data_IF_618219615999
#
_entry.id   IF_618219615999
#
_cell.length_a   1.000
_cell.length_b   1.000
_cell.length_c   1.000
_cell.angle_alpha   90.00
_cell.angle_beta   90.00
_cell.angle_gamma   90.00
#
_symmetry.space_group_name_H-M   'P 1'
#
loop_
_entity.id
_entity.type
_entity.pdbx_description
1 polymer ?
#
# COMPACT_ATOMS: atom_id res chain seq x y z
N UNK A 1 -31.55 25.20 -13.74
CA UNK A 1 -30.99 25.12 -12.15
C UNK A 1 -29.28 25.11 -11.97
N UNK A 2 -29.16 26.49 -11.44
CA UNK A 2 -27.65 26.85 -11.63
C UNK A 2 -26.84 26.22 -10.68
N UNK A 3 -25.62 25.35 -11.18
CA UNK A 3 -24.42 24.69 -10.57
C UNK A 3 -23.78 25.88 -9.54
N UNK A 4 -24.21 25.57 -8.35
CA UNK A 4 -23.60 26.35 -6.92
C UNK A 4 -22.04 25.92 -7.29
N UNK A 5 -21.81 27.14 -7.15
CA UNK A 5 -19.74 27.03 -6.74
C UNK A 5 -20.03 26.28 -5.64
N UNK A 6 -20.06 25.18 -5.47
CA UNK A 6 -19.70 24.17 -4.34
C UNK A 6 -18.07 24.41 -4.41
N UNK A 7 -17.68 24.98 -2.89
CA UNK A 7 -15.82 24.83 -2.54
C UNK A 7 -15.69 23.37 -2.85
N UNK A 8 -14.25 23.22 -2.76
CA UNK A 8 -13.52 21.96 -2.78
C UNK A 8 -13.94 21.32 -1.60
N UNK A 9 -14.81 19.54 -1.94
CA UNK A 9 -15.34 19.03 -0.57
C UNK A 9 -14.31 18.25 0.15
N UNK A 10 -14.59 18.12 1.11
CA UNK A 10 -13.83 17.72 2.11
C UNK A 10 -13.17 16.45 2.11
N UNK A 11 -11.85 15.96 2.63
CA UNK A 11 -11.11 15.43 2.30
C UNK A 11 -11.24 14.22 3.61
N UNK A 12 -11.64 12.90 3.11
CA UNK A 12 -11.60 11.15 3.65
C UNK A 12 -10.88 10.67 2.96
N UNK A 13 -9.71 11.06 4.18
CA UNK A 13 -8.58 10.20 4.51
C UNK A 13 -8.43 8.50 4.76
N UNK A 14 -8.12 7.49 4.08
CA UNK A 14 -8.13 6.39 4.99
C UNK A 14 -7.02 5.53 5.46
N UNK A 15 -6.19 5.23 6.11
CA UNK A 15 -4.68 4.89 6.08
C UNK A 15 -4.80 3.46 7.03
N UNK A 16 -4.44 2.41 5.91
CA UNK A 16 -4.48 0.73 6.48
C UNK A 16 -3.13 0.57 6.49
N UNK A 17 -2.40 -0.04 8.08
CA UNK A 17 -1.46 -0.42 7.86
C UNK A 17 -1.11 -1.50 7.82
N UNK A 18 0.49 -1.94 7.36
CA UNK A 18 0.73 -3.32 7.44
C UNK A 18 1.15 -4.14 8.28
N UNK A 19 1.15 -5.31 8.10
CA UNK A 19 1.40 -6.37 9.58
C UNK A 19 2.32 -6.10 10.48
N UNK A 20 2.84 -6.17 11.79
CA UNK A 20 3.18 -6.10 12.71
C UNK A 20 4.39 -5.13 13.24
N UNK A 21 3.21 -3.89 13.16
CA UNK A 21 3.58 -2.50 13.81
C UNK A 21 3.36 -2.05 14.93
N UNK A 22 3.78 -2.76 16.19
CA UNK A 22 3.08 -2.41 17.26
C UNK A 22 3.02 -0.92 18.23
N UNK A 23 2.07 -0.20 18.15
CA UNK A 23 2.14 0.57 18.77
C UNK A 23 2.94 0.99 20.39
N UNK A 24 3.85 1.67 20.02
CA UNK A 24 5.02 2.20 21.19
C UNK A 24 6.58 2.74 20.74
N UNK A 25 6.93 1.80 19.62
CA UNK A 25 8.02 1.33 19.36
C UNK A 25 8.19 2.00 18.16
N UNK A 26 8.33 1.27 17.26
CA UNK A 26 7.95 1.10 15.76
C UNK A 26 7.27 1.48 15.19
N UNK A 27 7.51 3.11 14.51
CA UNK A 27 6.28 3.86 13.53
C UNK A 27 6.37 3.36 11.98
N UNK A 28 5.15 2.90 11.59
CA UNK A 28 5.11 3.06 9.85
C UNK A 28 5.27 4.44 9.53
N UNK A 29 5.16 4.42 8.19
CA UNK A 29 4.79 5.62 7.64
C UNK A 29 3.75 6.04 7.26
N UNK A 30 3.11 5.10 7.52
CA UNK A 30 1.03 4.96 7.61
C UNK A 30 0.84 5.50 8.79
N UNK A 31 1.51 5.18 9.88
CA UNK A 31 0.85 5.94 11.09
C UNK A 31 1.83 7.26 11.73
N UNK A 32 3.06 7.35 11.23
CA UNK A 32 3.34 8.51 11.06
C UNK A 32 2.72 9.67 9.97
N UNK A 33 1.91 9.19 9.24
CA UNK A 33 1.54 10.12 8.01
C UNK A 33 -0.34 10.55 8.81
N UNK A 34 -0.72 9.29 9.50
CA UNK A 34 -2.11 9.58 10.25
C UNK A 34 -2.01 10.54 11.39
N UNK A 35 -0.46 10.75 11.86
CA UNK A 35 0.05 11.73 12.86
C UNK A 35 0.10 13.35 12.32
N UNK A 36 0.72 12.81 10.98
CA UNK A 36 0.97 14.13 10.94
C UNK A 36 -0.68 15.01 9.80
N UNK A 37 -1.51 14.23 9.30
CA UNK A 37 -2.25 14.88 8.36
C UNK A 37 -3.53 15.52 9.54
N UNK A 38 -3.67 16.52 9.48
CA UNK A 38 -4.70 17.66 9.94
C UNK A 38 -6.15 16.63 10.16
N UNK A 39 -7.30 16.98 11.17
CA UNK A 39 -8.42 16.11 11.62
C UNK A 39 -8.95 17.42 12.18
N UNK A 40 -9.85 17.82 11.00
CA UNK A 40 -11.05 18.69 11.39
C UNK A 40 -12.38 18.17 10.69
N UNK A 41 -13.07 19.10 10.77
CA UNK A 41 -14.49 18.80 9.71
C UNK A 41 -14.56 19.19 8.72
N UNK A 42 -13.14 19.10 7.84
CA UNK A 42 -12.74 19.26 6.87
C UNK A 42 -11.55 18.66 5.96
N UNK A 43 -11.76 17.38 6.98
CA UNK A 43 -10.46 16.54 6.58
C UNK A 43 -10.43 15.29 7.92
N UNK A 44 -11.48 14.29 7.57
CA UNK A 44 -11.40 12.94 8.45
C UNK A 44 -10.39 12.23 8.45
N UNK A 45 -10.01 11.97 9.02
CA UNK A 45 -8.86 10.66 9.27
C UNK A 45 -8.90 9.95 9.72
N UNK A 46 -9.22 8.26 9.26
CA UNK A 46 -9.40 6.70 9.97
C UNK A 46 -8.13 6.68 9.29
N UNK A 47 -7.77 5.08 10.67
CA UNK A 47 -6.86 4.69 10.35
C UNK A 47 -7.00 2.91 11.24
N UNK A 48 -6.42 1.83 9.97
CA UNK A 48 -7.00 0.64 10.37
C UNK A 48 -5.40 -0.02 10.84
N UNK A 49 -5.55 -0.49 11.73
CA UNK A 49 -4.24 -1.11 12.52
C UNK A 49 -3.96 -2.39 11.75
N UNK A 50 -3.13 -2.85 11.48
CA UNK A 50 -2.11 -3.80 11.26
C UNK A 50 -2.83 -5.01 11.81
N UNK A 51 -2.62 -6.18 11.58
CA UNK A 51 -3.22 -7.81 11.90
C UNK A 51 -2.29 -8.09 12.88
N UNK A 52 -2.84 -8.46 14.11
CA UNK A 52 -1.55 -8.37 14.88
C UNK A 52 -1.05 -7.34 16.10
N UNK A 53 -1.88 -6.38 15.78
CA UNK A 53 -1.18 -5.29 16.54
C UNK A 53 -1.91 -4.96 17.79
N UNK A 54 -3.12 -6.15 18.01
CA UNK A 54 -3.72 -5.67 19.29
C UNK A 54 -3.16 -6.27 20.55
N UNK A 55 -2.66 -5.78 21.94
CA UNK A 55 -2.03 -5.71 22.59
C UNK A 55 -2.67 -6.16 23.65
N UNK A 56 -2.91 -7.82 24.11
CA UNK A 56 -3.48 -8.24 25.42
C UNK A 56 -2.02 -8.06 26.29
N UNK A 57 -2.46 -7.63 27.85
CA UNK A 57 -1.43 -7.56 28.61
C UNK A 57 -0.25 -8.94 29.18
N UNK A 58 -0.76 -9.81 28.79
CA UNK A 58 -0.41 -11.00 29.30
C UNK A 58 0.98 -11.53 28.57
N UNK A 59 1.89 -11.73 28.84
CA UNK A 59 3.23 -12.22 28.33
C UNK A 59 3.04 -13.86 27.68
N UNK A 60 2.24 -14.39 28.44
CA UNK A 60 1.98 -15.85 27.36
C UNK A 60 1.05 -15.86 26.49
N UNK A 61 0.71 -14.92 25.61
CA UNK A 61 0.08 -13.92 24.77
C UNK A 61 0.67 -13.57 23.68
N UNK A 62 1.86 -13.64 23.64
CA UNK A 62 2.56 -12.88 22.16
C UNK A 62 3.18 -14.31 21.17
N UNK A 63 3.26 -15.51 21.78
CA UNK A 63 3.22 -16.47 21.13
C UNK A 63 1.62 -16.98 20.07
N UNK A 64 0.78 -16.82 21.05
CA UNK A 64 -0.07 -17.18 20.31
C UNK A 64 -0.84 -15.93 19.52
N UNK A 65 -0.34 -14.93 19.72
CA UNK A 65 -0.41 -13.29 19.06
C UNK A 65 0.29 -13.85 17.66
N UNK A 66 1.63 -14.26 17.76
CA UNK A 66 2.61 -14.47 16.82
C UNK A 66 1.87 -15.54 15.65
N UNK A 67 1.44 -16.73 16.00
CA UNK A 67 0.47 -17.84 16.09
C UNK A 67 -0.34 -17.19 14.90
N UNK A 68 -1.47 -16.43 15.80
CA UNK A 68 -3.24 -15.61 15.25
C UNK A 68 -2.31 -15.06 14.07
N UNK A 69 -1.33 -13.97 14.12
CA UNK A 69 -1.01 -13.47 12.79
C UNK A 69 -0.80 -14.02 11.44
N UNK A 70 -0.04 -14.97 11.95
CA UNK A 70 0.74 -16.12 10.89
C UNK A 70 -0.82 -16.51 10.51
N UNK A 71 -1.97 -17.00 10.92
CA UNK A 71 -3.66 -17.96 10.85
C UNK A 71 -3.66 -16.79 10.22
N UNK A 72 -4.02 -15.62 10.40
CA UNK A 72 -4.97 -14.26 9.71
C UNK A 72 -3.92 -14.03 8.47
N UNK A 73 -2.84 -13.96 8.42
CA UNK A 73 -1.95 -13.63 7.39
C UNK A 73 -2.32 -15.00 6.31
N UNK A 74 -2.59 -15.95 6.60
CA UNK A 74 -2.86 -16.85 5.28
C UNK A 74 -4.34 -17.11 5.10
N UNK A 75 -5.32 -16.73 6.02
CA UNK A 75 -6.76 -17.03 5.79
C UNK A 75 -7.24 -15.97 4.95
N UNK A 76 -6.74 -14.83 4.90
CA UNK A 76 -7.69 -13.54 4.37
C UNK A 76 -8.91 -13.05 4.91
N UNK A 77 -9.35 -13.84 5.85
CA UNK A 77 -10.49 -12.95 7.05
C UNK A 77 -9.88 -11.85 7.67
N UNK A 78 -8.43 -11.48 7.59
CA UNK A 78 -8.36 -9.94 8.05
C UNK A 78 -8.20 -9.16 7.26
N UNK A 79 -8.42 -9.75 5.81
CA UNK A 79 -8.20 -8.69 4.88
C UNK A 79 -9.60 -8.32 4.61
N UNK A 80 -10.58 -9.03 4.81
CA UNK A 80 -12.28 -8.84 4.49
C UNK A 80 -12.62 -7.62 5.73
N UNK A 81 -11.60 -8.42 6.84
CA UNK A 81 -12.45 -7.00 8.05
C UNK A 81 -11.71 -5.99 7.67
N UNK A 82 -10.53 -5.81 7.31
CA UNK A 82 -9.75 -4.65 7.43
C UNK A 82 -10.27 -3.83 6.11
N UNK A 83 -10.86 -4.16 4.62
CA UNK A 83 -11.55 -3.99 3.73
C UNK A 83 -13.01 -2.90 4.31
N UNK A 84 -13.30 -3.90 5.17
CA UNK A 84 -14.72 -3.64 5.32
C UNK A 84 -15.28 -2.59 6.18
N UNK A 85 -13.75 -2.54 7.29
CA UNK A 85 -13.68 -1.07 8.33
C UNK A 85 -13.62 -0.12 7.32
N UNK A 86 -12.62 0.09 6.62
CA UNK A 86 -12.52 1.36 5.79
C UNK A 86 -13.89 1.60 5.00
N UNK A 87 -14.27 0.63 4.48
CA UNK A 87 -15.62 0.86 3.10
C UNK A 87 -16.39 1.24 4.53
N UNK A 88 -16.80 0.85 5.04
CA UNK A 88 -18.14 1.40 6.54
C UNK A 88 -17.82 2.79 6.48
N UNK A 89 -16.53 3.42 6.98
CA UNK A 89 -16.09 4.33 7.49
C UNK A 89 -16.28 5.86 6.58
N UNK A 90 -16.17 5.00 4.68
CA UNK A 90 -16.51 5.86 4.22
C UNK A 90 -18.08 6.04 3.77
N UNK A 91 -18.81 4.76 3.67
CA UNK A 91 -20.19 4.79 3.43
C UNK A 91 -20.79 5.81 4.63
N UNK A 92 -20.38 5.80 5.95
CA UNK A 92 -21.07 6.49 6.99
C UNK A 92 -20.37 8.11 6.82
N UNK A 93 -19.73 8.37 6.30
CA UNK A 93 -19.21 10.00 6.03
C UNK A 93 -18.91 10.52 4.81
N UNK A 94 -18.85 10.16 3.62
CA UNK A 94 -19.30 10.25 2.89
C UNK A 94 -20.52 11.29 2.07
N UNK A 95 -19.71 12.26 2.02
CA UNK A 95 -21.40 13.18 1.16
C UNK A 95 -20.32 13.62 -0.28
N UNK A 96 -21.45 14.07 -1.55
CA UNK A 96 -20.98 14.17 -2.41
C UNK A 96 -20.55 15.34 -2.78
N UNK A 97 -19.16 15.15 -3.62
CA UNK A 97 -18.31 16.35 -3.76
C UNK A 97 -17.04 16.20 -2.97
N UNK A 98 -17.42 15.50 -1.50
CA UNK A 98 -15.87 14.97 -0.57
C UNK A 98 -14.77 14.13 -1.56
N UNK A 99 -13.66 14.65 -1.42
CA UNK A 99 -12.18 13.54 -2.05
C UNK A 99 -11.70 12.50 -1.43
N UNK A 100 -11.55 11.30 -1.83
CA UNK A 100 -11.02 10.07 -1.13
C UNK A 100 -9.44 9.83 -1.38
N UNK A 101 -9.13 9.84 0.07
CA UNK A 101 -7.89 9.39 0.14
C UNK A 101 -7.23 8.15 0.84
N UNK A 102 -6.20 7.26 -0.04
CA UNK A 102 -6.23 5.88 0.13
C UNK A 102 -4.59 6.08 0.65
N UNK A 103 -4.27 5.60 1.91
CA UNK A 103 -3.11 5.35 2.55
C UNK A 103 -2.85 3.87 2.85
N UNK A 104 -1.29 3.15 2.13
CA UNK A 104 -1.33 1.89 2.99
C UNK A 104 0.19 1.53 2.52
N UNK A 105 0.57 0.40 3.60
CA UNK A 105 2.31 -0.20 3.57
C UNK A 105 1.46 -1.66 3.71
N UNK A 106 2.33 -2.67 3.07
CA UNK A 106 2.54 -3.67 2.67
C UNK A 106 1.43 -4.46 2.53
N UNK A 107 0.56 -5.32 3.39
CA UNK A 107 -0.65 -5.31 3.18
C UNK A 107 -1.89 -4.58 3.47
N UNK A 108 -1.71 -3.96 4.19
CA UNK A 108 -2.44 -2.72 4.30
C UNK A 108 -2.40 -1.49 3.18
N UNK A 109 -1.66 -1.61 1.96
CA UNK A 109 -1.51 -1.14 1.00
C UNK A 109 -2.22 -2.07 -0.16
N UNK A 110 -2.39 -3.47 -0.54
CA UNK A 110 -3.04 -4.05 -0.50
C UNK A 110 -4.82 -4.06 -0.46
N UNK A 111 -5.10 -4.00 1.22
CA UNK A 111 -6.57 -3.30 1.15
C UNK A 111 -6.96 -2.01 1.09
N UNK A 112 -6.25 -1.03 0.69
CA UNK A 112 -6.53 0.19 0.15
C UNK A 112 -6.60 0.12 -1.44
N UNK A 113 -5.67 -0.98 -1.87
CA UNK A 113 -6.23 -0.97 -3.75
C UNK A 113 -7.50 -2.13 -3.72
N UNK A 114 -7.96 -2.95 -2.31
CA UNK A 114 -9.21 -3.50 -2.99
C UNK A 114 -10.24 -3.11 -2.17
N UNK A 115 -10.15 -2.01 -1.56
CA UNK A 115 -11.21 -0.63 -1.45
C UNK A 115 -11.54 -0.17 -2.49
N UNK A 116 -10.48 0.53 -3.18
CA UNK A 116 -10.58 1.27 -4.17
C UNK A 116 -10.96 0.40 -5.35
N UNK A 117 -10.62 -0.91 -5.58
CA UNK A 117 -11.02 -1.42 -6.87
C UNK A 117 -12.84 -2.20 -6.21
N UNK A 118 -13.20 -2.29 -5.13
CA UNK A 118 -14.96 -2.53 -4.40
C UNK A 118 -15.40 -1.50 -4.99
N UNK A 119 -14.92 -0.16 -4.61
CA UNK A 119 -15.64 1.50 -5.03
C UNK A 119 -15.92 1.31 -6.33
N UNK A 120 -14.69 1.00 -7.70
CA UNK A 120 -14.94 1.47 -8.17
C UNK A 120 -16.08 0.43 -9.32
N UNK A 121 -16.23 -0.89 -8.65
CA UNK A 121 -16.81 -1.85 -9.57
C UNK A 121 -18.14 -1.98 -8.89
N UNK A 122 -18.39 -2.04 -7.08
CA UNK A 122 -19.50 -1.92 -6.56
C UNK A 122 -20.40 -0.68 -6.51
N UNK A 123 -19.07 0.14 -6.46
CA UNK A 123 -19.73 1.84 -5.88
C UNK A 123 -19.68 1.69 -4.29
N UNK A 124 -20.14 2.88 -4.02
CA UNK A 124 -20.01 3.34 -2.48
C UNK A 124 -21.50 3.68 -2.26
N UNK A 125 -21.67 3.11 -1.22
CA UNK A 125 -23.48 2.62 -0.58
C UNK A 125 -23.47 4.25 0.00
N UNK A 126 -25.13 4.40 0.17
CA UNK A 126 -25.41 5.74 0.49
C UNK A 126 -25.51 5.06 2.07
N UNK A 127 -25.12 6.33 2.74
CA UNK A 127 -25.19 5.95 4.75
C UNK A 127 -26.48 5.43 5.09
N UNK A 128 -27.84 5.30 4.63
CA UNK A 128 -28.90 4.88 4.95
C UNK A 128 -28.61 3.34 4.45
N UNK A 129 -27.84 2.69 3.71
CA UNK A 129 -27.82 0.92 3.15
C UNK A 129 -26.52 1.22 3.65
N UNK A 130 -25.76 0.92 4.79
CA UNK A 130 -24.56 0.54 5.67
C UNK A 130 -24.85 -1.15 6.51
N UNK A 131 -26.03 -1.48 6.09
CA UNK A 131 -26.58 -3.04 6.68
C UNK A 131 -26.15 -3.90 4.99
N UNK A 132 -25.72 -2.75 3.78
CA UNK A 132 -25.28 -3.85 3.11
C UNK A 132 -23.91 -3.81 2.63
N UNK A 133 -22.59 -3.41 3.23
CA UNK A 133 -21.51 -3.40 3.20
C UNK A 133 -21.15 -4.51 3.15
N UNK A 134 -21.40 -5.60 3.71
CA UNK A 134 -21.12 -7.34 3.76
C UNK A 134 -21.56 -7.91 2.37
N UNK A 135 -22.76 -6.96 2.03
CA UNK A 135 -23.27 -8.31 0.46
C UNK A 135 -22.25 -7.02 -0.52
N UNK A 136 -22.00 -6.43 -0.52
CA UNK A 136 -21.02 -5.59 -1.16
C UNK A 136 -19.90 -6.12 -1.60
N UNK A 137 -19.48 -6.67 -0.60
CA UNK A 137 -17.97 -6.86 -0.50
C UNK A 137 -17.64 -8.26 -0.96
N UNK A 138 -18.79 -9.24 -0.89
CA UNK A 138 -18.94 -10.36 -1.31
C UNK A 138 -19.14 -10.54 -2.47
N UNK A 139 -20.64 -9.25 -3.15
CA UNK A 139 -20.85 -9.13 -4.72
C UNK A 139 -19.50 -9.12 -5.52
N UNK A 140 -18.72 -7.75 -5.22
CA UNK A 140 -17.46 -7.68 -5.20
C UNK A 140 -16.14 -9.12 -5.87
N UNK A 141 -16.18 -9.58 -5.16
CA UNK A 141 -15.47 -10.76 -4.48
C UNK A 141 -15.72 -11.98 -5.67
N UNK A 142 -17.11 -12.40 -6.09
CA UNK A 142 -17.58 -13.02 -6.36
C UNK A 142 -17.82 -12.71 -7.97
N UNK A 143 -17.64 -11.56 -8.33
CA UNK A 143 -17.77 -10.90 -9.68
C UNK A 143 -16.25 -11.15 -10.37
N UNK A 144 -15.64 -11.68 -9.92
CA UNK A 144 -13.82 -11.86 -10.56
C UNK A 144 -14.83 -13.62 -11.62
N UNK A 145 -15.55 -14.94 -10.95
CA UNK A 145 -16.06 -15.59 -11.50
C UNK A 145 -16.37 -15.65 -12.50
N UNK A 146 -17.34 -14.60 -12.83
CA UNK A 146 -18.78 -13.96 -13.83
C UNK A 146 -17.93 -13.57 -14.84
N UNK A 147 -18.59 -13.72 -16.37
CA UNK A 147 -18.56 -13.01 -17.03
C UNK A 147 -19.02 -11.55 -17.23
N UNK A 148 -18.33 -10.81 -17.49
CA UNK A 148 -17.94 -9.60 -17.30
C UNK A 148 -18.23 -8.86 -16.28
N UNK A 149 -18.16 -9.25 -14.88
CA UNK A 149 -18.48 -8.48 -13.56
C UNK A 149 -19.89 -8.73 -13.57
N UNK A 150 -20.70 -9.29 -14.15
CA UNK A 150 -22.21 -9.58 -13.80
C UNK A 150 -23.17 -9.47 -12.50
N UNK A 151 -22.53 -10.12 -11.79
CA UNK A 151 -23.12 -10.22 -9.95
C UNK A 151 -22.47 -8.83 -9.33
N UNK A 152 -21.45 -8.03 -9.79
CA UNK A 152 -21.60 -6.78 -9.18
C UNK A 152 -22.28 -5.87 -9.61
N UNK A 153 -22.86 -5.71 -11.14
CA UNK A 153 -23.55 -5.08 -11.73
C UNK A 153 -24.89 -5.11 -11.09
N UNK A 154 -25.60 -6.39 -11.07
CA UNK A 154 -26.74 -6.85 -10.50
C UNK A 154 -26.86 -6.02 -9.02
N UNK A 155 -25.74 -6.17 -8.17
CA UNK A 155 -25.81 -5.36 -6.87
C UNK A 155 -25.99 -4.24 -7.13
N UNK A 156 -25.18 -3.47 -7.90
CA UNK A 156 -25.20 -2.12 -8.02
C UNK A 156 -26.10 -1.90 -8.33
N UNK A 157 -27.04 -2.03 -9.36
CA UNK A 157 -29.11 -2.08 -9.88
C UNK A 157 -29.68 -1.63 -8.97
N UNK A 158 -29.75 -2.82 -7.92
CA UNK A 158 -30.25 -3.00 -6.73
C UNK A 158 -30.31 -1.84 -5.79
N UNK A 159 -29.46 -1.78 -5.52
CA UNK A 159 -28.64 -0.46 -4.04
C UNK A 159 -28.93 0.43 -4.56
N UNK A 160 -28.40 1.00 -5.71
CA UNK A 160 -27.80 2.50 -6.38
C UNK A 160 -27.41 3.37 -5.35
N UNK A 161 -25.77 2.38 -5.17
CA UNK A 161 -24.81 3.96 -4.44
C UNK A 161 -24.36 4.94 -5.22
N UNK A 162 -23.80 5.58 -5.10
CA UNK A 162 -23.56 6.92 -5.26
C UNK A 162 -23.03 6.67 -6.85
N UNK A 163 -23.49 7.91 -7.88
CA UNK A 163 -22.90 7.53 -9.16
C UNK A 163 -21.50 7.66 -9.67
N UNK A 164 -20.97 8.84 -8.97
CA UNK A 164 -19.09 8.97 -9.06
C UNK A 164 -18.69 9.71 -7.12
N UNK A 165 -17.87 8.39 -7.32
CA UNK A 165 -17.00 8.69 -6.17
C UNK A 165 -15.78 8.27 -6.40
N UNK A 166 -14.70 9.84 -7.55
CA UNK A 166 -13.74 9.60 -7.71
C UNK A 166 -12.47 9.47 -6.46
N UNK A 167 -11.20 8.38 -6.86
CA UNK A 167 -10.52 8.68 -5.49
C UNK A 167 -9.44 9.32 -6.63
N UNK A 168 -9.20 10.45 -4.81
CA UNK A 168 -8.38 11.91 -5.74
C UNK A 168 -6.81 10.99 -5.45
N UNK A 169 -6.70 10.32 -4.74
CA UNK A 169 -5.48 10.00 -4.16
C UNK A 169 -4.65 8.18 -3.57
N UNK A 170 -4.40 7.70 -4.41
CA UNK A 170 -3.67 6.30 -3.48
C UNK A 170 -2.81 6.46 -3.53
N UNK A 171 -1.81 6.34 -1.96
CA UNK A 171 -0.89 6.30 -2.03
C UNK A 171 -0.20 5.00 -1.33
N UNK A 172 0.72 4.30 -1.90
CA UNK A 172 0.56 3.06 -1.03
C UNK A 172 2.17 2.80 -1.18
N UNK A 173 3.15 2.12 0.26
CA UNK A 173 4.58 2.10 0.15
C UNK A 173 4.66 0.38 -0.03
N UNK A 174 5.39 -0.01 -1.28
CA UNK A 174 5.53 -1.81 -1.20
C UNK A 174 4.97 -2.44 -1.09
N UNK A 175 3.70 -2.77 -2.08
CA UNK A 175 2.51 -3.27 -1.64
C UNK A 175 2.57 -5.08 -1.79
N UNK A 176 2.02 -5.75 -0.94
CA UNK A 176 2.50 -7.05 -0.91
C UNK A 176 0.73 -7.72 -0.63
N UNK A 177 0.64 -8.20 -1.34
CA UNK A 177 -0.83 -9.08 -1.32
C UNK A 177 -0.77 -10.20 -0.12
N UNK A 178 0.04 -10.85 0.07
CA UNK A 178 0.19 -11.70 1.19
C UNK A 178 1.56 -12.14 1.52
N UNK A 179 1.86 -12.10 2.36
CA UNK A 179 2.92 -13.13 2.71
C UNK A 179 2.41 -14.63 2.53
N UNK A 180 3.11 -15.41 1.52
CA UNK A 180 2.82 -16.67 1.28
C UNK A 180 3.69 -17.76 2.58
N UNK A 181 2.77 -18.35 3.14
CA UNK A 181 3.35 -19.37 4.34
C UNK A 181 3.13 -20.44 3.84
N UNK A 182 4.39 -21.40 3.71
CA UNK A 182 4.75 -23.09 2.81
C UNK A 182 3.35 -23.61 3.17
N UNK A 183 2.54 -24.36 2.62
CA UNK A 183 1.91 -24.90 2.67
C UNK A 183 1.99 -26.18 3.57
N UNK A 184 3.05 -26.73 3.98
CA UNK A 184 3.17 -27.84 4.93
C UNK A 184 3.16 -27.50 6.08
N UNK A 185 3.00 -26.43 6.48
CA UNK A 185 2.80 -25.43 7.42
C UNK A 185 1.29 -25.22 7.49
N UNK A 186 0.61 -25.24 6.38
CA UNK A 186 -0.70 -24.78 6.46
C UNK A 186 -1.58 -25.86 6.18
N UNK A 187 -3.24 -26.02 6.89
CA UNK A 187 -3.59 -27.32 6.89
C UNK A 187 -4.58 -27.29 6.19
N UNK A 188 -4.61 -26.59 4.86
CA UNK A 188 -5.39 -26.34 4.24
C UNK A 188 -4.85 -26.15 2.39
N UNK A 189 -4.53 -27.31 1.40
CA UNK A 189 -4.10 -27.34 -0.03
C UNK A 189 -4.39 -26.44 -0.90
N UNK A 190 -5.10 -25.19 -0.60
CA UNK A 190 -5.65 -23.87 -1.82
C UNK A 190 -5.37 -22.80 -1.41
N UNK A 191 -4.44 -22.22 -1.34
CA UNK A 191 -4.54 -20.60 -1.20
C UNK A 191 -3.65 -20.06 -2.86
N UNK A 192 -5.17 -20.40 -3.03
CA UNK A 192 -5.07 -19.29 -4.25
C UNK A 192 -4.65 -17.88 -3.76
N UNK A 193 -3.29 -17.24 -4.29
CA UNK A 193 -3.55 -15.61 -3.89
C UNK A 193 -4.11 -15.16 -5.34
N UNK A 194 -5.21 -15.64 -5.41
CA UNK A 194 -5.90 -14.56 -5.95
C UNK A 194 -6.05 -13.05 -6.19
N UNK A 195 -5.86 -12.43 -7.13
CA UNK A 195 -5.84 -11.09 -7.58
C UNK A 195 -7.19 -10.62 -7.69
N UNK A 196 -7.61 -10.01 -6.75
CA UNK A 196 -8.68 -9.34 -6.34
C UNK A 196 -9.09 -8.15 -7.69
N UNK A 197 -10.82 -8.44 -8.41
CA UNK A 197 -10.88 -7.36 -9.51
C UNK A 197 -10.34 -5.78 -9.32
N UNK A 198 -9.80 -5.44 -10.18
CA UNK A 198 -9.03 -3.70 -9.99
C UNK A 198 -8.38 -3.60 -8.75
N UNK A 199 -7.46 -4.34 -8.34
CA UNK A 199 -6.43 -4.13 -7.46
C UNK A 199 -5.44 -3.55 -7.61
N UNK A 200 -4.63 -4.20 -9.05
CA UNK A 200 -3.62 -3.70 -9.63
C UNK A 200 -3.37 -2.85 -10.72
N UNK A 201 -4.93 -2.46 -11.19
CA UNK A 201 -5.50 -2.08 -12.29
C UNK A 201 -6.86 -0.97 -12.09
N UNK A 202 -6.95 0.59 -11.80
CA UNK A 202 -8.11 1.06 -11.19
C UNK A 202 -7.93 2.23 -12.02
N UNK A 203 -9.27 2.57 -13.22
CA UNK A 203 -9.35 3.73 -13.86
C UNK A 203 -9.90 4.61 -13.02
N UNK A 204 -10.47 4.75 -11.55
CA UNK A 204 -11.42 5.50 -11.43
C UNK A 204 -10.05 6.60 -10.22
N UNK A 205 -8.60 6.14 -9.65
CA UNK A 205 -7.92 6.09 -9.24
C UNK A 205 -7.35 7.72 -9.91
N UNK A 206 -7.54 8.93 -9.69
CA UNK A 206 -6.85 10.40 -10.44
C UNK A 206 -5.41 10.02 -10.27
N UNK A 207 -5.03 9.95 -9.13
CA UNK A 207 -3.93 9.86 -8.91
C UNK A 207 -2.75 8.93 -8.15
N UNK A 208 -2.01 8.37 -8.58
CA UNK A 208 -1.25 7.45 -8.18
C UNK A 208 0.26 7.33 -7.76
N UNK A 209 0.63 6.59 -6.23
CA UNK A 209 1.96 7.20 -5.86
C UNK A 209 2.33 5.70 -5.17
N UNK A 210 3.62 4.94 -5.64
CA UNK A 210 4.06 3.75 -5.15
C UNK A 210 5.42 3.88 -5.18
N UNK A 211 6.04 4.00 -3.49
CA UNK A 211 6.75 3.81 -2.89
C UNK A 211 7.31 2.65 -3.04
N UNK A 212 8.77 2.30 -3.60
CA UNK A 212 8.86 0.31 -3.81
C UNK A 212 10.41 0.44 -3.31
N UNK A 213 10.84 -0.76 -2.60
CA UNK A 213 11.73 -1.15 -1.89
C UNK A 213 13.16 -1.56 -3.01
N UNK A 214 13.73 -1.48 -3.39
CA UNK A 214 15.17 -1.76 -3.82
C UNK A 214 15.76 -3.18 -3.57
N UNK A 215 15.76 -3.32 -2.33
CA UNK A 215 16.86 -4.12 -1.88
C UNK A 215 15.59 -4.98 -0.85
N UNK A 216 14.95 -5.08 -1.35
CA UNK A 216 13.81 -6.69 -0.71
C UNK A 216 14.10 -8.04 -1.86
N UNK A 217 14.32 -8.75 -0.82
CA UNK A 217 14.67 -10.04 -1.49
C UNK A 217 14.22 -11.37 -0.92
N UNK A 218 13.29 -10.82 -0.13
CA UNK A 218 12.54 -12.26 0.42
C UNK A 218 11.96 -12.89 -0.71
N UNK A 219 11.49 -13.81 -0.92
CA UNK A 219 10.66 -14.91 -1.78
C UNK A 219 9.10 -14.19 -1.40
N UNK A 220 8.89 -14.12 -0.30
CA UNK A 220 7.14 -14.01 0.03
C UNK A 220 7.20 -12.84 -0.03
N UNK A 221 8.07 -11.87 0.32
CA UNK A 221 7.44 -10.19 -0.34
C UNK A 221 7.47 -9.80 -1.97
N UNK A 222 6.51 -10.38 -2.63
CA UNK A 222 6.46 -10.49 -4.16
C UNK A 222 5.65 -9.26 -3.94
N UNK A 223 6.37 -8.09 -4.75
CA UNK A 223 6.46 -6.61 -5.15
C UNK A 223 4.59 -6.95 -5.82
N UNK A 224 4.08 -6.32 -5.42
CA UNK A 224 2.01 -6.19 -6.44
C UNK A 224 2.91 -4.31 -7.04
N UNK A 225 3.35 -4.85 -8.26
CA UNK A 225 3.34 -3.29 -9.13
C UNK A 225 2.04 -2.74 -9.91
N UNK A 226 1.68 -1.66 -9.91
CA UNK A 226 0.74 -0.81 -10.23
C UNK A 226 0.55 -0.96 -12.21
N UNK A 227 -0.33 -1.56 -12.88
CA UNK A 227 -0.62 -1.45 -13.93
C UNK A 227 -0.44 -0.30 -14.92
N UNK A 228 -0.06 0.00 -16.09
CA UNK A 228 0.56 1.19 -16.29
C UNK A 228 -0.66 2.03 -16.57
N UNK A 229 -0.51 3.50 -16.68
CA UNK A 229 -1.24 4.45 -16.84
C UNK A 229 -2.26 4.33 -17.72
N UNK A 230 -3.73 4.84 -16.85
CA UNK A 230 -4.89 4.55 -17.77
C UNK A 230 -5.44 5.96 -18.13
N UNK A 231 -6.72 5.89 -19.04
CA UNK A 231 -7.53 6.59 -19.07
C UNK A 231 -8.57 6.73 -17.30
N UNK A 232 -8.76 7.81 -16.70
CA UNK A 232 -9.21 7.78 -15.97
C UNK A 232 -11.20 7.32 -16.34
N UNK A 233 -11.37 6.98 -15.97
CA UNK A 233 -12.95 6.45 -15.65
C UNK A 233 -13.56 6.35 -14.17
N UNK A 234 -14.45 7.25 -13.74
CA UNK A 234 -15.03 7.55 -12.61
C UNK A 234 -15.69 6.18 -11.64
N UNK A 235 -16.44 5.42 -13.19
CA UNK A 235 -17.15 4.27 -12.08
C UNK A 235 -16.83 3.30 -13.61
N UNK A 236 -16.91 1.97 -13.30
CA UNK A 236 -17.03 0.27 -14.74
C UNK A 236 -18.05 0.97 -15.87
N UNK A 237 -19.09 1.53 -15.14
CA UNK A 237 -20.44 1.41 -16.16
C UNK A 237 -20.18 2.94 -16.82
N UNK A 238 -19.44 3.55 -16.26
CA UNK A 238 -19.94 5.30 -16.64
C UNK A 238 -19.68 5.22 -17.67
N UNK A 239 -20.37 5.93 -19.25
CA UNK A 239 -19.90 6.23 -20.48
C UNK A 239 -19.77 7.35 -20.34
N UNK A 240 -18.76 7.93 -19.50
CA UNK A 240 -18.58 9.23 -19.70
C UNK A 240 -16.89 9.06 -20.47
N UNK A 241 -16.37 9.74 -21.95
CA UNK A 241 -15.38 9.91 -22.26
C UNK A 241 -14.27 10.78 -21.63
N UNK A 242 -14.21 10.68 -20.66
CA UNK A 242 -12.92 11.62 -20.09
C UNK A 242 -11.77 11.05 -20.59
N UNK A 243 -11.03 11.86 -21.35
CA UNK A 243 -10.01 11.52 -21.86
C UNK A 243 -8.33 11.68 -20.80
N UNK A 244 -8.83 12.35 -19.97
CA UNK A 244 -7.50 12.52 -18.42
C UNK A 244 -6.63 11.33 -18.17
N UNK A 245 -5.35 10.94 -18.86
CA UNK A 245 -4.41 9.91 -18.01
C UNK A 245 -4.59 10.21 -16.31
N UNK A 246 -4.60 8.97 -15.72
CA UNK A 246 -4.52 8.72 -15.05
C UNK A 246 -2.74 9.14 -14.53
N UNK A 247 -2.56 10.24 -13.76
CA UNK A 247 -1.27 10.65 -13.14
C UNK A 247 -0.39 9.26 -12.24
N UNK A 248 0.17 8.50 -12.51
CA UNK A 248 0.98 7.48 -12.32
C UNK A 248 2.01 7.79 -11.72
N UNK A 249 3.06 7.87 -10.30
CA UNK A 249 4.35 7.42 -10.25
C UNK A 249 4.72 6.49 -9.56
N UNK A 250 5.66 5.25 -9.84
CA UNK A 250 5.94 4.23 -9.03
C UNK A 250 7.65 4.75 -9.36
N UNK A 251 8.42 4.72 -8.21
CA UNK A 251 9.36 5.34 -7.52
C UNK A 251 9.98 4.40 -6.61
N UNK A 252 11.46 4.49 -6.87
CA UNK A 252 12.01 3.24 -6.19
C UNK A 252 13.05 3.81 -5.50
N UNK A 253 13.41 3.24 -4.04
CA UNK A 253 13.72 3.83 -3.01
C UNK A 253 14.35 2.70 -2.40
N UNK A 254 15.93 3.56 -1.96
CA UNK A 254 17.05 2.50 -1.22
C UNK A 254 16.27 1.74 -0.12
N UNK A 255 16.48 0.83 0.54
CA UNK A 255 16.38 0.00 1.49
C UNK A 255 15.61 -1.04 1.36
N UNK A 256 15.33 -2.16 1.91
CA UNK A 256 14.32 -3.40 2.11
C UNK A 256 12.62 -2.50 2.47
N UNK A 257 11.74 -3.53 2.55
CA UNK A 257 10.64 -3.34 2.76
C UNK A 257 10.14 -2.27 3.84
N UNK A 258 10.77 -2.84 5.06
CA UNK A 258 10.53 -1.95 6.51
C UNK A 258 11.17 -0.48 6.32
N UNK A 259 12.26 -0.46 5.67
CA UNK A 259 12.99 0.98 5.31
C UNK A 259 12.01 1.69 4.25
N UNK A 260 11.24 1.06 3.82
CA UNK A 260 10.16 1.63 3.10
C UNK A 260 8.96 2.50 3.29
N UNK A 261 8.67 1.28 4.18
CA UNK A 261 7.38 1.47 4.54
C UNK A 261 7.34 1.95 6.21
N UNK A 262 8.65 2.30 6.67
CA UNK A 262 8.74 2.42 8.08
C UNK A 262 8.55 0.78 9.40
N UNK A 263 8.53 1.08 10.50
CA UNK A 263 8.41 -0.07 11.28
C UNK A 263 10.01 -0.72 12.03
N UNK A 264 11.08 0.17 11.27
CA UNK A 264 12.81 -0.01 12.19
C UNK A 264 12.50 1.03 13.58
N UNK A 265 12.83 0.93 14.41
CA UNK A 265 13.25 1.80 15.62
C UNK A 265 14.15 2.94 15.20
N UNK A 266 13.80 4.45 15.89
CA UNK A 266 13.74 5.70 15.36
C UNK A 266 15.27 6.22 14.66
N UNK A 267 15.92 5.50 15.89
CA UNK A 267 17.86 5.46 15.19
C UNK A 267 17.95 5.05 14.19
N UNK A 268 17.04 4.12 13.54
CA UNK A 268 17.73 3.67 12.35
C UNK A 268 16.87 3.87 11.28
N UNK A 269 15.96 4.94 11.39
CA UNK A 269 14.90 4.63 10.49
C UNK A 269 15.26 6.36 9.44
N UNK A 270 16.39 6.28 9.20
CA UNK A 270 16.79 7.48 8.45
C UNK A 270 16.07 7.20 6.72
N UNK A 271 16.42 5.96 6.24
CA UNK A 271 15.67 5.90 4.99
C UNK A 271 14.22 5.91 5.14
N UNK A 272 13.49 5.26 5.97
CA UNK A 272 12.19 5.34 5.87
C UNK A 272 11.65 6.68 5.87
N UNK A 273 12.15 8.04 6.09
CA UNK A 273 12.24 9.37 6.24
C UNK A 273 12.29 9.70 4.65
N UNK A 274 13.00 9.23 3.75
CA UNK A 274 12.63 10.16 2.39
C UNK A 274 11.42 9.25 1.83
N UNK A 275 10.73 7.98 1.70
CA UNK A 275 9.32 7.55 0.71
C UNK A 275 8.07 8.56 1.71
N UNK A 276 8.31 8.78 3.09
CA UNK A 276 7.41 9.20 3.90
C UNK A 276 7.30 10.79 3.73
N UNK A 277 8.39 11.81 3.00
CA UNK A 277 8.19 12.93 2.70
C UNK A 277 7.95 13.09 1.18
N UNK A 278 8.66 12.70 0.67
CA UNK A 278 7.99 12.11 -0.39
C UNK A 278 6.49 12.07 -1.07
N UNK A 279 5.68 10.69 -0.49
CA UNK A 279 4.66 10.55 -0.15
C UNK A 279 3.69 11.57 0.11
N UNK A 280 4.11 12.24 1.26
CA UNK A 280 3.06 13.70 1.57
C UNK A 280 3.21 14.57 0.90
N UNK A 281 4.47 15.05 -0.06
CA UNK A 281 4.39 16.28 -0.79
C UNK A 281 3.66 16.45 -2.16
N UNK A 282 3.30 14.47 -2.53
CA UNK A 282 2.77 14.61 -3.55
C UNK A 282 1.41 14.53 -3.38
N UNK A 283 1.01 14.14 -2.36
CA UNK A 283 -0.59 14.19 -1.49
C UNK A 283 -0.70 15.41 -1.38
N UNK A 284 -0.11 16.04 -0.80
CA UNK A 284 -0.01 17.70 -0.13
C UNK A 284 -0.19 18.84 -1.66
N UNK A 285 0.37 18.53 -3.15
CA UNK A 285 -0.01 19.09 -3.85
C UNK A 285 -1.39 18.46 -4.50
N UNK A 286 -1.85 17.61 -4.16
CA UNK A 286 -3.72 17.35 -4.31
C UNK A 286 -4.65 17.76 -3.20
N UNK A 287 -4.00 18.29 -1.83
CA UNK A 287 -4.85 18.86 -1.15
C UNK A 287 -4.92 18.49 -0.19
N UNK A 288 -4.56 17.09 0.55
CA UNK A 288 -4.09 16.63 1.51
C UNK A 288 -3.67 17.89 2.72
N UNK A 289 -4.32 17.82 3.95
CA UNK A 289 -4.26 19.07 4.46
C UNK A 289 -3.02 18.20 5.54
N UNK A 290 -1.87 18.62 5.89
CA UNK A 290 -0.59 18.20 6.79
C UNK A 290 -0.79 19.42 7.76
N UNK A 291 0.04 19.15 9.39
CA UNK A 291 0.44 19.77 10.26
C UNK A 291 1.89 20.12 10.28
N UNK A 292 2.36 21.03 9.08
CA UNK A 292 3.71 21.48 9.09
C UNK A 292 5.04 21.16 10.28
N UNK A 293 4.20 21.48 11.72
CA UNK A 293 4.77 21.22 13.38
C UNK A 293 5.27 19.88 13.21
N UNK A 294 4.40 18.61 12.76
CA UNK A 294 4.44 17.35 12.61
C UNK A 294 5.20 17.01 12.09
N UNK A 295 5.71 17.53 10.57
CA UNK A 295 6.42 17.38 9.39
C UNK A 295 7.94 17.83 10.05
N UNK A 296 8.15 18.59 9.97
CA UNK A 296 9.08 19.35 10.62
C UNK A 296 10.12 17.94 11.96
N UNK A 297 8.82 17.62 12.63
CA UNK A 297 9.55 17.25 14.28
C UNK A 297 9.80 15.88 13.33
N UNK A 298 8.72 14.90 12.46
CA UNK A 298 8.96 13.42 12.83
C UNK A 298 9.49 13.00 11.27
N UNK A 299 9.18 14.07 10.70
CA UNK A 299 9.98 13.80 8.75
C UNK A 299 11.46 14.53 9.08
N UNK A 300 11.33 15.73 9.47
CA UNK A 300 13.18 16.38 9.24
C UNK A 300 13.61 16.18 11.20
N UNK A 301 13.07 15.43 11.92
CA UNK A 301 13.87 15.34 13.44
C UNK A 301 14.26 16.48 13.91
N UNK A 302 13.29 17.52 13.55
CA UNK A 302 13.40 18.69 14.76
C UNK A 302 13.25 18.57 15.74
N UNK A 303 13.94 19.03 17.19
CA UNK A 303 13.02 18.67 18.47
C UNK A 303 12.04 19.30 18.90
N UNK A 304 11.50 18.72 19.48
CA UNK A 304 10.22 19.25 20.77
C UNK A 304 10.81 19.28 22.46
N UNK A 305 10.13 19.80 23.19
CA UNK A 305 9.72 19.91 24.08
C UNK A 305 9.04 18.56 24.86
N UNK A 306 9.37 17.66 25.33
CA UNK A 306 9.07 16.66 26.09
C UNK A 306 8.53 15.87 25.17
N UNK A 307 8.89 15.56 23.82
CA UNK A 307 8.43 14.92 22.95
C UNK A 307 9.23 13.34 22.66
N UNK A 308 9.38 12.93 21.72
CA UNK A 308 9.93 11.21 20.94
C UNK A 308 10.62 12.25 20.48
N UNK A 309 12.26 11.72 20.55
CA UNK A 309 13.03 12.36 19.27
C UNK A 309 12.92 11.35 17.78
N UNK A 310 12.95 12.04 16.65
CA UNK A 310 13.35 11.44 15.48
C UNK A 310 14.56 12.14 14.68
N UNK A 311 14.84 11.25 13.54
CA UNK A 311 15.88 10.98 13.10
C UNK A 311 15.61 11.58 11.69
N UNK A 312 16.63 12.39 11.32
CA UNK A 312 16.73 13.18 10.28
C UNK A 312 16.60 12.57 8.98
N UNK A 313 16.04 12.30 8.10
CA UNK A 313 16.68 11.82 6.47
C UNK A 313 17.75 11.92 6.04
N UNK A 314 18.91 10.70 5.98
CA UNK A 314 20.06 10.33 5.54
C UNK A 314 20.16 9.36 4.47
N UNK A 315 20.83 9.44 3.18
CA UNK A 315 20.97 8.51 2.15
C UNK A 315 22.24 7.67 2.65
N UNK A 316 23.02 8.12 3.78
CA UNK A 316 24.17 7.08 4.17
C UNK A 316 23.52 6.48 5.49
N UNK A 317 22.30 6.59 5.67
CA UNK A 317 21.28 5.76 6.77
C UNK A 317 21.63 4.33 6.68
N UNK A 318 21.34 3.61 7.87
CA UNK A 318 21.29 2.21 7.95
C UNK A 318 20.56 1.48 6.75
N UNK A 319 21.19 0.37 6.15
CA UNK A 319 20.59 -0.07 5.18
C UNK A 319 20.46 -1.82 5.86
N UNK A 320 19.08 -1.81 5.77
CA UNK A 320 18.48 -2.89 6.58
C UNK A 320 18.97 -3.83 5.71
N UNK A 321 19.19 -5.73 5.82
CA UNK A 321 19.01 -6.59 5.17
C UNK A 321 17.48 -7.69 5.86
N UNK A 322 16.32 -7.23 5.00
CA UNK A 322 15.67 -8.32 6.04
C UNK A 322 15.01 -9.97 5.39
N UNK A 323 16.56 -10.26 4.38
CA UNK A 323 16.54 -11.68 4.60
C UNK A 323 17.50 -12.14 6.25
N UNK A 324 17.16 -12.19 6.92
CA UNK A 324 17.12 -12.56 8.55
C UNK A 324 17.26 -14.22 8.30
N UNK A 325 18.12 -14.71 9.16
CA UNK A 325 18.36 -16.32 9.32
C UNK A 325 17.40 -17.52 9.09
N UNK A 326 16.38 -16.88 9.34
CA UNK A 326 14.97 -17.41 9.57
C UNK A 326 14.45 -17.51 7.95
N UNK A 327 13.95 -16.11 7.58
CA UNK A 327 14.25 -16.03 5.91
C UNK A 327 14.85 -17.18 5.08
N UNK A 328 15.78 -16.88 5.33
CA UNK A 328 17.23 -17.88 4.12
C UNK A 328 16.71 -19.27 4.17
N UNK A 329 15.81 -19.69 5.08
CA UNK A 329 15.90 -21.32 5.56
C UNK A 329 14.51 -20.93 4.05
N UNK A 330 13.43 -20.64 3.99
CA UNK A 330 12.56 -20.31 3.41
C UNK A 330 13.03 -20.43 1.97
N UNK A 331 14.00 -19.09 1.21
CA UNK A 331 14.98 -19.44 0.21
C UNK A 331 15.11 -20.36 -0.56
N UNK A 332 15.13 -21.97 0.50
CA UNK A 332 15.24 -23.35 -0.48
C UNK A 332 14.11 -23.71 -0.50
N UNK A 333 12.66 -23.48 -0.66
CA UNK A 333 11.84 -23.56 -1.35
C UNK A 333 11.90 -23.50 -2.73
N UNK A 334 11.02 -24.56 -3.76
CA UNK A 334 11.18 -24.53 -5.04
C UNK A 334 10.15 -23.42 -5.42
N UNK A 335 10.27 -22.51 -6.47
CA UNK A 335 9.52 -21.44 -7.17
C UNK A 335 9.23 -22.20 -8.66
N UNK A 336 7.79 -21.52 -9.20
CA UNK A 336 7.12 -22.12 -10.19
C UNK A 336 7.70 -20.90 -11.21
N UNK A 337 8.61 -21.75 -12.31
CA UNK A 337 9.85 -20.77 -13.54
C UNK A 337 8.83 -20.05 -13.72
N UNK A 338 7.52 -20.34 -14.00
CA UNK A 338 6.75 -19.27 -14.91
C UNK A 338 5.94 -17.90 -14.24
N UNK A 339 6.61 -18.13 -13.02
CA UNK A 339 6.82 -16.74 -11.88
C UNK A 339 8.21 -16.29 -11.83
N UNK A 340 9.01 -16.46 -12.65
CA UNK A 340 10.35 -15.93 -12.46
C UNK A 340 10.41 -14.63 -12.60
N UNK A 341 11.10 -13.85 -12.11
CA UNK A 341 10.79 -12.39 -12.14
C UNK A 341 12.31 -12.18 -12.57
N UNK A 342 13.78 -13.09 -12.48
CA UNK A 342 15.08 -13.07 -12.53
C UNK A 342 15.40 -13.86 -13.45
N UNK A 343 15.70 -14.09 -14.72
CA UNK A 343 15.60 -15.08 -15.78
C UNK A 343 17.08 -15.96 -15.38
N UNK A 344 18.18 -15.06 -14.32
CA UNK A 344 19.21 -15.87 -14.92
C UNK A 344 19.41 -16.85 -13.68
N UNK A 345 18.41 -17.42 -12.95
CA UNK A 345 18.02 -18.56 -12.28
C UNK A 345 18.20 -19.76 -13.05
N UNK A 346 19.41 -20.81 -12.93
CA UNK A 346 19.05 -22.01 -13.75
C UNK A 346 17.59 -22.45 -13.22
N UNK A 347 16.85 -23.27 -14.32
CA UNK A 347 15.51 -23.57 -14.10
C UNK A 347 15.71 -25.27 -13.97
N UNK A 348 15.33 -25.60 -12.67
CA UNK A 348 15.41 -27.20 -12.52
C UNK A 348 14.50 -28.26 -12.79
N UNK A 349 14.43 -28.91 -13.95
CA UNK A 349 13.37 -29.72 -14.67
C UNK A 349 12.52 -28.77 -15.85
N UNK A 350 12.60 -28.03 -16.36
CA UNK A 350 11.61 -26.31 -16.79
C UNK A 350 11.05 -25.88 -16.24
N UNK A 351 10.88 -26.38 -14.41
CA UNK A 351 9.42 -25.79 -14.06
C UNK A 351 9.40 -25.29 -12.77
N UNK A 352 11.05 -25.42 -11.85
CA UNK A 352 11.00 -24.81 -10.75
C UNK A 352 12.46 -24.82 -10.60
N UNK A 353 12.57 -23.50 -9.91
CA UNK A 353 13.69 -22.61 -9.89
C UNK A 353 13.75 -22.41 -8.47
N UNK A 354 15.02 -22.33 -7.43
CA UNK A 354 15.30 -21.86 -5.80
C UNK A 354 15.49 -20.10 -5.85
N UNK A 355 14.76 -19.44 -5.38
CA UNK A 355 15.06 -18.11 -5.49
C UNK A 355 16.22 -17.43 -4.63
N UNK A 356 16.53 -17.98 -3.59
CA UNK A 356 18.30 -17.84 -2.76
C UNK A 356 18.24 -15.96 -2.64
N UNK A 357 16.84 -15.77 -2.66
CA UNK A 357 17.37 -14.08 -2.34
C UNK A 357 17.05 -13.39 -3.45
N UNK A 358 16.64 -13.48 -4.49
CA UNK A 358 16.48 -12.96 -5.93
C UNK A 358 15.97 -11.13 -5.71
N UNK A 359 16.70 -10.43 -6.15
CA UNK A 359 16.58 -9.24 -6.18
C UNK A 359 15.13 -8.68 -7.25
N UNK A 360 14.55 -8.01 -6.29
CA UNK A 360 13.27 -7.21 -7.76
C UNK A 360 13.98 -7.06 -9.36
N UNK A 361 13.04 -7.29 -10.27
CA UNK A 361 13.43 -6.97 -11.44
C UNK A 361 13.10 -5.24 -11.32
N UNK A 362 13.60 -4.23 -11.58
CA UNK A 362 13.78 -2.61 -11.69
C UNK A 362 13.65 -2.34 -13.56
N UNK A 363 12.53 -2.24 -14.27
CA UNK A 363 12.19 -1.86 -15.21
C UNK A 363 13.50 -0.79 -16.05
N UNK A 364 14.07 -0.83 -17.09
CA UNK A 364 14.68 0.94 -17.84
C UNK A 364 13.54 1.58 -17.72
N UNK A 365 14.65 2.55 -17.56
CA UNK A 365 13.67 4.23 -17.66
C UNK A 365 12.57 4.12 -16.43
N UNK A 366 13.11 3.45 -15.08
CA UNK A 366 12.01 3.40 -13.97
C UNK A 366 12.55 5.37 -12.92
N UNK A 367 11.48 5.33 -12.34
CA UNK A 367 11.47 6.09 -11.63
C UNK A 367 12.36 5.89 -10.38
N UNK A 368 14.09 6.89 -10.10
CA UNK A 368 14.87 6.63 -8.96
C UNK A 368 14.69 7.22 -8.03
N UNK A 369 14.09 7.70 -6.83
CA UNK A 369 14.39 8.65 -6.13
C UNK A 369 15.54 8.89 -5.93
N UNK A 370 16.21 10.79 -6.20
CA UNK A 370 17.46 11.30 -5.72
C UNK A 370 18.17 11.05 -4.78
N UNK A 371 17.56 10.77 -3.47
CA UNK A 371 18.29 10.04 -2.08
C UNK A 371 19.08 8.68 -2.61
N UNK A 372 18.35 7.98 -3.49
CA UNK A 372 18.79 6.26 -3.87
C UNK A 372 20.47 6.61 -4.62
N UNK A 373 20.40 7.89 -5.81
CA UNK A 373 21.49 7.77 -6.55
C UNK A 373 22.48 8.45 -5.66
N UNK A 374 22.42 9.50 -4.81
CA UNK A 374 23.17 10.20 -3.37
C UNK A 374 23.65 9.22 -2.55
N UNK A 375 23.43 8.15 -2.20
CA UNK A 375 23.93 6.65 -1.51
C UNK A 375 25.14 6.49 -2.38
N UNK A 376 24.97 6.28 -3.46
CA UNK A 376 26.23 5.69 -4.62
C UNK A 376 26.93 6.24 -5.21
N UNK A 377 26.76 7.73 -4.99
CA UNK A 377 27.17 8.70 -5.83
C UNK A 377 29.02 8.89 -5.68
N UNK A 378 29.47 8.32 -4.92
CA UNK A 378 31.06 8.36 -4.42
C UNK A 378 31.68 7.46 -4.86
N UNK A 379 30.40 5.99 -4.83
CA UNK A 379 31.15 4.55 -5.65
C UNK A 379 30.08 3.57 -5.99
N UNK A 380 29.93 4.26 -7.55
CA UNK A 380 28.67 3.47 -8.28
C UNK A 380 29.31 1.85 -8.36
N UNK A 381 30.61 1.03 -8.23
CA UNK A 381 30.62 -0.61 -7.82
C UNK A 381 29.26 -0.84 -6.57
N UNK A 382 29.34 -0.16 -5.81
CA UNK A 382 28.18 -0.62 -4.71
C UNK A 382 26.82 -0.42 -4.96
N UNK A 383 26.40 -0.14 -5.97
CA UNK A 383 25.26 -0.42 -6.83
C UNK A 383 24.80 -1.55 -6.82
N UNK A 384 23.53 -1.96 -6.02
CA UNK A 384 22.53 -3.56 -5.91
C UNK A 384 22.72 -4.17 -7.22
N UNK A 385 22.65 -5.48 -7.31
CA UNK A 385 22.85 -6.25 -8.29
C UNK A 385 21.45 -6.17 -9.83
N UNK A 386 20.50 -5.34 -9.17
CA UNK A 386 19.11 -5.20 -10.04
C UNK A 386 18.85 -3.40 -10.00
N UNK A 387 20.00 -2.81 -9.97
CA UNK A 387 20.29 -1.22 -10.35
C UNK A 387 19.74 -1.71 -11.78
N UNK A 388 19.11 -0.46 -12.46
CA UNK A 388 18.67 -0.46 -14.03
C UNK A 388 19.53 0.07 -15.09
N UNK A 389 20.24 -0.48 -15.84
CA UNK A 389 20.70 0.51 -17.04
C UNK A 389 20.53 1.55 -17.24
N UNK A 390 19.09 2.38 -17.80
CA UNK A 390 18.44 3.04 -17.98
C UNK A 390 17.69 3.53 -16.55
N UNK A 391 17.47 5.10 -16.27
CA UNK A 391 16.40 5.46 -15.29
C UNK A 391 16.39 7.22 -15.33
N UNK A 392 15.39 7.37 -15.27
CA UNK A 392 14.98 8.75 -14.36
C UNK A 392 14.94 9.57 -13.37
N UNK A 393 15.83 10.51 -12.88
CA UNK A 393 15.65 10.59 -11.25
C UNK A 393 14.21 11.48 -11.23
N UNK A 394 14.17 10.77 -9.99
CA UNK A 394 12.83 11.28 -8.98
C UNK A 394 13.03 12.43 -8.21
N UNK A 395 13.29 13.79 -8.36
CA UNK A 395 13.74 15.16 -7.50
C UNK A 395 12.92 14.93 -6.47
N UNK A 396 13.74 15.33 -5.15
CA UNK A 396 13.10 15.49 -3.75
C UNK A 396 12.05 16.41 -3.88
N UNK A 397 10.91 16.19 -4.03
CA UNK A 397 9.61 16.93 -3.78
C UNK A 397 9.47 16.89 -2.63
N UNK A 398 9.74 18.30 -1.54
CA UNK A 398 9.34 18.87 -0.46
C UNK A 398 7.87 19.04 -0.14
N UNK A 399 7.32 18.15 1.02
CA UNK A 399 6.58 18.53 1.49
C UNK A 399 6.46 19.35 2.38
#
# INVERSE_FOLDING_TARGET
MSRSSVGPGRNLVVCCDGTTNEIGKQLSNVLKLYRIAEKSEQQLVFYQPGIGTVAMPDSWGKWRQKAHATFEMATGKGLDRDVLAAYRFLVENYREGDRIYLFGFSRGAYTVRVLAGMIYLVGLLRQHQANFAGYALKAYKNAKEDSNYATAHEFREIVRPYAQVPIEFLGVWDTVSSVIVPVWLSIFPKFHLEELPFASINPAVKVVRHAVAIHEYRRMFRLKNWANSQKFQPNRYSQATNHTKQDLREVWFNGCHSDIGGGFVEEESALSKFPLRWMLAQARNRGLRIRTQMVNHIVLGHPRVNARQYTKPSADGLLHTSLTTGWRLLEFLPKNAHRQEWHERKIWWKRFYFPRGEPRHIPPDSLIHISAIERFKDNEKERPRNWPASYVIEKAEGP
#
